data_IF_259369249556
#
_entry.id   IF_259369249556
#
_cell.length_a   1.000
_cell.length_b   1.000
_cell.length_c   1.000
_cell.angle_alpha   90.00
_cell.angle_beta   90.00
_cell.angle_gamma   90.00
#
_symmetry.space_group_name_H-M   'P 1'
#
loop_
_entity.id
_entity.type
_entity.pdbx_description
1 polymer ?
#
# COMPACT_ATOMS: atom_id res chain seq x y z
N UNK A 1 -21.27 -20.53 10.43
CA UNK A 1 -21.28 -19.98 9.39
C UNK A 1 -19.89 -20.37 8.38
N UNK A 2 -19.78 -20.85 7.32
CA UNK A 2 -18.70 -22.00 6.42
C UNK A 2 -17.31 -20.65 6.79
N UNK A 3 -16.08 -20.88 6.93
CA UNK A 3 -15.18 -20.52 6.38
C UNK A 3 -14.86 -19.85 5.30
N UNK A 4 -15.60 -20.39 4.28
CA UNK A 4 -14.92 -19.71 2.83
C UNK A 4 -15.94 -18.07 2.61
N UNK A 5 -17.33 -17.88 3.31
CA UNK A 5 -18.22 -16.90 3.32
C UNK A 5 -17.46 -15.80 3.96
N UNK A 6 -16.77 -16.21 5.10
CA UNK A 6 -16.59 -15.21 6.13
C UNK A 6 -14.52 -14.63 5.11
N UNK A 7 -14.12 -15.75 4.44
CA UNK A 7 -13.04 -15.25 3.91
C UNK A 7 -13.51 -14.05 2.63
N UNK A 8 -14.58 -14.73 1.79
CA UNK A 8 -15.03 -13.63 0.67
C UNK A 8 -15.44 -12.45 1.34
N UNK A 9 -16.14 -12.09 2.35
CA UNK A 9 -16.26 -10.98 2.70
C UNK A 9 -15.44 -10.04 3.05
N UNK A 10 -14.24 -10.90 3.61
CA UNK A 10 -12.89 -10.03 4.13
C UNK A 10 -12.26 -9.64 2.75
N UNK A 11 -12.39 -10.08 1.72
CA UNK A 11 -11.49 -10.05 0.81
C UNK A 11 -12.62 -8.54 0.17
N UNK A 12 -13.62 -8.50 -0.06
CA UNK A 12 -14.55 -7.56 -0.84
C UNK A 12 -14.60 -6.51 0.57
N UNK A 13 -14.39 -6.85 1.07
CA UNK A 13 -14.29 -5.47 2.11
C UNK A 13 -12.48 -4.53 2.27
N UNK A 14 -11.76 -5.43 2.11
CA UNK A 14 -10.61 -5.10 2.05
C UNK A 14 -10.02 -4.15 0.47
N UNK A 15 -10.87 -5.16 -0.51
CA UNK A 15 -10.84 -4.04 -2.32
C UNK A 15 -11.68 -2.86 -2.19
N UNK A 16 -13.34 -2.76 -1.51
CA UNK A 16 -13.54 -1.89 -1.08
C UNK A 16 -12.77 -0.66 -0.39
N UNK A 17 -12.18 -1.13 0.83
CA UNK A 17 -11.30 -0.28 1.15
C UNK A 17 -9.93 -0.03 0.43
N UNK A 18 -9.24 -0.38 -0.37
CA UNK A 18 -8.43 -0.19 -0.92
C UNK A 18 -8.59 0.55 -2.12
N UNK A 19 -9.76 0.62 -2.76
CA UNK A 19 -10.52 1.01 -3.75
C UNK A 19 -10.39 2.77 -2.88
N UNK A 20 -11.84 2.76 -2.20
CA UNK A 20 -11.49 3.51 -1.45
C UNK A 20 -10.72 4.53 -0.93
N UNK A 21 -9.63 4.09 -0.39
CA UNK A 21 -8.52 5.17 -0.17
C UNK A 21 -7.64 5.59 -1.58
N UNK A 22 -7.73 4.83 -2.44
CA UNK A 22 -6.93 4.88 -3.64
C UNK A 22 -8.17 5.99 -4.25
N UNK A 23 -9.07 6.46 -4.39
CA UNK A 23 -9.62 6.97 -4.72
C UNK A 23 -10.08 8.53 -3.69
N UNK A 24 -9.75 8.45 -2.18
CA UNK A 24 -9.26 8.95 -1.21
C UNK A 24 -7.99 9.74 -1.53
N UNK A 25 -6.57 9.45 -1.94
CA UNK A 25 -5.28 9.50 -2.72
C UNK A 25 -5.35 10.24 -3.71
N UNK A 26 -6.30 9.85 -4.52
CA UNK A 26 -6.16 10.58 -5.60
C UNK A 26 -7.03 12.54 -5.76
N UNK A 27 -7.49 12.32 -4.60
CA UNK A 27 -8.21 14.02 -4.18
C UNK A 27 -7.45 15.21 -3.75
N UNK A 28 -6.19 13.99 -3.10
CA UNK A 28 -5.18 15.27 -2.75
C UNK A 28 -3.86 15.65 -3.83
N UNK A 29 -3.66 16.74 -3.58
CA UNK A 29 -2.55 17.57 -4.46
C UNK A 29 -1.43 16.82 -3.88
N UNK A 30 -0.12 16.92 -5.01
CA UNK A 30 1.27 16.94 -4.92
C UNK A 30 1.32 17.65 -3.77
N UNK A 31 2.44 16.75 -2.94
CA UNK A 31 3.08 15.65 -2.48
C UNK A 31 1.77 14.69 -1.63
N UNK A 32 1.07 14.77 -1.07
CA UNK A 32 0.12 14.13 -0.40
C UNK A 32 -0.32 13.06 -1.13
N UNK A 33 -0.38 12.59 -2.41
CA UNK A 33 -0.94 12.03 -3.30
C UNK A 33 -0.27 10.53 -3.22
N UNK A 34 1.17 11.60 -3.33
CA UNK A 34 2.16 10.04 -3.23
C UNK A 34 2.66 9.70 -2.07
N UNK A 35 2.65 10.63 -1.17
CA UNK A 35 2.70 9.85 0.47
C UNK A 35 1.26 8.72 0.93
N UNK A 36 0.40 9.18 0.11
CA UNK A 36 -0.80 7.76 0.32
C UNK A 36 -0.31 6.62 -0.46
N UNK A 37 -0.54 6.79 -1.33
CA UNK A 37 -0.45 5.69 -2.21
C UNK A 37 1.07 4.57 -1.72
N UNK A 38 2.66 5.62 -1.60
CA UNK A 38 3.50 4.96 -0.72
C UNK A 38 2.55 3.57 0.76
N UNK A 39 1.82 4.54 1.12
CA UNK A 39 1.57 4.43 2.45
C UNK A 39 0.53 2.85 2.10
N UNK A 40 -0.29 3.15 1.30
CA UNK A 40 -0.96 2.07 0.79
C UNK A 40 -0.12 0.51 0.55
N UNK A 41 0.73 1.17 -0.53
CA UNK A 41 1.80 -0.01 -1.10
C UNK A 41 2.45 -0.89 0.39
N UNK A 42 2.81 -0.08 1.46
CA UNK A 42 3.37 -0.02 2.40
C UNK A 42 2.55 -1.05 3.51
N UNK A 43 0.99 -1.13 3.48
CA UNK A 43 0.42 -1.43 4.17
C UNK A 43 -0.32 -3.24 3.42
N UNK A 44 -0.23 -3.23 2.02
CA UNK A 44 -0.25 -4.10 1.30
C UNK A 44 0.71 -5.03 1.29
N UNK A 45 2.02 -4.33 1.78
CA UNK A 45 3.03 -5.58 1.98
C UNK A 45 3.58 -6.08 3.32
N UNK A 46 2.79 -5.33 4.06
CA UNK A 46 2.77 -5.74 5.38
C UNK A 46 1.78 -6.74 5.59
N UNK A 47 0.66 -6.60 5.25
CA UNK A 47 -0.80 -7.88 5.01
C UNK A 47 0.14 -9.00 4.08
N UNK A 48 0.64 -8.68 3.45
CA UNK A 48 1.12 -9.97 2.45
C UNK A 48 2.52 -10.59 3.03
N UNK A 49 3.16 -9.77 4.29
CA UNK A 49 4.00 -10.49 4.64
C UNK A 49 3.35 -11.60 6.12
N UNK A 50 2.15 -10.71 6.78
CA UNK A 50 1.46 -11.52 7.55
C UNK A 50 0.80 -12.90 7.11
N UNK A 51 0.33 -12.86 6.01
CA UNK A 51 -0.87 -13.77 5.18
C UNK A 51 0.12 -14.40 5.19
N UNK A 52 1.24 -14.64 4.24
CA UNK A 52 2.31 -15.37 3.44
C UNK A 52 3.64 -15.76 4.53
N UNK A 53 3.49 -15.83 5.66
CA UNK A 53 4.16 -16.16 6.76
C UNK A 53 5.25 -17.85 6.52
N UNK A 54 4.16 -18.53 5.87
CA UNK A 54 4.81 -19.80 5.22
C UNK A 54 5.57 -20.03 3.77
N UNK A 55 5.80 -18.77 2.99
CA UNK A 55 5.78 -18.96 1.69
C UNK A 55 7.15 -17.59 1.42
N UNK A 56 8.45 -17.98 1.22
CA UNK A 56 9.28 -17.61 0.89
C UNK A 56 9.50 -16.40 -0.12
N UNK A 57 8.80 -16.58 -1.43
CA UNK A 57 8.76 -16.03 -2.62
C UNK A 57 7.59 -14.85 -2.31
N UNK A 58 6.96 -14.92 -1.38
CA UNK A 58 6.01 -13.85 -0.85
C UNK A 58 6.16 -12.58 -0.43
N UNK A 59 7.14 -13.20 0.93
CA UNK A 59 8.23 -12.43 1.58
C UNK A 59 9.03 -11.61 1.10
N UNK A 60 9.62 -11.99 0.05
CA UNK A 60 10.86 -11.33 -0.99
C UNK A 60 9.73 -10.34 -1.71
N UNK A 61 8.20 -10.51 -2.32
CA UNK A 61 7.74 -9.47 -3.38
C UNK A 61 7.06 -8.45 -2.31
N UNK A 62 6.68 -8.95 -0.64
CA UNK A 62 6.75 -8.10 -0.06
C UNK A 62 7.62 -7.01 0.33
N UNK A 63 8.39 -7.41 0.67
CA UNK A 63 10.05 -6.94 0.43
C UNK A 63 10.31 -5.47 -0.61
N UNK A 64 10.37 -5.98 -1.93
CA UNK A 64 10.44 -5.46 -2.66
C UNK A 64 9.69 -3.81 -3.36
N UNK A 65 8.19 -4.47 -2.49
CA UNK A 65 6.62 -3.70 -2.86
C UNK A 65 6.85 -2.69 -1.46
N UNK A 66 7.94 -2.88 -0.13
CA UNK A 66 8.41 -2.16 0.64
C UNK A 66 9.45 -0.59 0.28
N UNK A 67 10.48 -1.36 -0.50
CA UNK A 67 11.95 -0.68 -1.17
C UNK A 67 11.26 0.23 -1.85
N UNK A 68 10.27 -0.64 -3.35
CA UNK A 68 9.58 0.71 -3.65
C UNK A 68 8.61 1.52 -3.16
N UNK A 69 7.82 1.15 -2.18
CA UNK A 69 7.19 2.47 -1.20
C UNK A 69 8.13 3.42 -0.62
N UNK A 70 9.60 2.98 -0.07
CA UNK A 70 10.30 3.68 0.69
C UNK A 70 10.79 4.75 -0.81
N UNK A 71 11.44 4.69 -1.85
CA UNK A 71 12.31 5.10 -2.56
C UNK A 71 11.36 6.36 -3.46
N UNK A 72 10.00 5.69 -3.65
CA UNK A 72 8.97 6.25 -4.20
C UNK A 72 8.40 8.03 -3.47
N UNK A 73 8.11 7.26 -1.92
CA UNK A 73 8.32 8.63 -0.83
C UNK A 73 9.04 9.37 -0.61
N UNK A 74 10.33 9.04 -0.91
CA UNK A 74 12.11 9.43 -0.48
C UNK A 74 11.76 10.84 -1.43
N UNK A 75 11.80 10.28 -2.76
CA UNK A 75 11.78 10.84 -4.63
C UNK A 75 11.17 12.25 -4.23
N UNK A 76 9.66 11.62 -3.74
CA UNK A 76 8.37 13.14 -4.04
C UNK A 76 8.79 13.45 -2.94
N UNK A 77 9.40 13.54 -1.62
CA UNK A 77 10.07 14.29 -0.19
C UNK A 77 10.93 14.73 -0.30
N UNK A 78 11.72 14.93 -1.44
CA UNK A 78 13.14 15.09 -1.83
C UNK A 78 12.58 16.09 -3.15
N UNK A 79 12.08 15.77 -3.93
CA UNK A 79 11.32 16.98 -5.17
C UNK A 79 10.30 17.79 -4.33
N UNK A 80 10.17 17.82 -2.94
CA UNK A 80 8.87 18.91 -2.33
C UNK A 80 10.23 19.57 -2.03
N UNK A 81 11.17 19.12 -1.15
CA UNK A 81 12.10 19.70 -0.53
C UNK A 81 13.06 20.86 -1.47
N UNK A 82 13.25 20.56 -2.85
CA UNK A 82 13.70 21.29 -3.84
C UNK A 82 13.26 22.06 -4.23
N UNK A 83 11.84 22.38 -4.18
CA UNK A 83 11.07 23.26 -4.80
C UNK A 83 10.41 24.45 -4.29
N UNK A 84 10.69 24.21 -2.84
CA UNK A 84 10.84 25.46 -2.01
C UNK A 84 11.92 26.10 -2.22
N UNK A 85 11.88 27.73 -2.48
CA UNK A 85 13.11 28.53 -2.75
C UNK A 85 13.74 29.01 -1.82
#
# INVERSE_FOLDING_TARGET
>A
MTPQLLRQLLSMAGLAIGFGLFALSSRLGEPWQTLSIAFLIALLGAAAWVYAAGERWIQVLAGVLWAYALMRAGMTLMAYFLAIP
#
